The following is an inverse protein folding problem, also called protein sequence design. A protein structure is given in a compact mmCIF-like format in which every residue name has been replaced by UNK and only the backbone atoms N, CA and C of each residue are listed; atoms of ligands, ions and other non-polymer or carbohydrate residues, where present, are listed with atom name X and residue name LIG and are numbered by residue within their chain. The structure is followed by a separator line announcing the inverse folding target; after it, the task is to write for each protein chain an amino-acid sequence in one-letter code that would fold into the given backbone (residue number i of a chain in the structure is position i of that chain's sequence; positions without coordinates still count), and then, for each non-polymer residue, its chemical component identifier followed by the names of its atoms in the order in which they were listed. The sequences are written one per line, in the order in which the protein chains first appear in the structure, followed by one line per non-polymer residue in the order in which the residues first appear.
data_IF_845330733277
#
_entry.id   IF_845330733277
#
_cell.length_a   1.000
_cell.length_b   1.000
_cell.length_c   1.000
_cell.angle_alpha   90.00
_cell.angle_beta   90.00
_cell.angle_gamma   90.00
#
_symmetry.space_group_name_H-M   'P 1'
#
loop_
_entity.id
_entity.type
_entity.pdbx_description
1 polymer ?
#
# COMPACT_ATOMS: atom_id res chain seq x y z
N UNK A 1 4.24 2.48 -7.96
CA UNK A 1 4.24 2.97 -6.62
C UNK A 1 5.29 4.12 -7.30
N UNK A 2 5.47 5.57 -6.91
CA UNK A 2 5.75 6.44 -7.25
C UNK A 2 7.21 6.89 -6.50
N UNK A 3 7.29 6.77 -5.11
CA UNK A 3 8.31 6.80 -4.27
C UNK A 3 9.73 6.03 -4.20
N UNK A 4 11.07 6.77 -4.29
CA UNK A 4 12.15 5.37 -4.39
C UNK A 4 12.86 6.46 -3.00
N UNK A 5 14.20 6.16 -3.08
CA UNK A 5 15.22 6.25 -2.05
C UNK A 5 15.29 7.57 -2.21
N UNK A 6 15.19 8.68 -3.26
CA UNK A 6 15.51 9.84 -3.51
C UNK A 6 14.28 10.84 -2.80
N UNK A 7 13.12 10.14 -2.88
CA UNK A 7 11.97 10.62 -2.58
C UNK A 7 12.32 11.33 -1.18
N UNK A 8 11.56 12.63 -0.84
CA UNK A 8 11.38 13.61 0.53
C UNK A 8 10.60 12.28 1.00
N UNK A 9 11.11 12.00 2.56
CA UNK A 9 10.29 11.32 3.13
C UNK A 9 8.72 12.02 3.77
N UNK A 10 8.38 12.96 4.00
CA UNK A 10 7.03 13.96 3.87
C UNK A 10 6.03 12.91 2.44
N UNK A 11 6.75 12.98 0.83
CA UNK A 11 6.49 12.10 0.21
C UNK A 11 5.68 10.91 -0.03
N UNK A 12 7.04 9.97 0.83
CA UNK A 12 6.84 8.94 1.26
C UNK A 12 5.86 8.27 2.11
N UNK A 13 5.64 9.41 3.25
CA UNK A 13 4.68 9.57 4.61
C UNK A 13 3.13 9.38 3.37
N UNK A 14 3.55 10.48 2.96
CA UNK A 14 2.23 10.52 2.15
C UNK A 14 1.40 9.84 1.17
N UNK A 15 2.00 8.82 0.22
CA UNK A 15 1.79 8.02 -0.46
C UNK A 15 1.53 6.95 0.16
N UNK A 16 2.17 6.50 1.61
CA UNK A 16 2.40 5.60 2.31
C UNK A 16 0.40 5.42 2.71
N UNK A 17 -0.28 7.16 3.75
CA UNK A 17 -1.37 7.12 3.74
C UNK A 17 -2.51 7.41 2.67
N UNK A 18 -2.40 7.42 1.26
CA UNK A 18 -2.64 6.99 0.51
C UNK A 18 -3.02 5.58 -0.12
N UNK A 19 -2.18 4.84 0.30
CA UNK A 19 -2.30 3.38 -0.08
C UNK A 19 -3.01 2.67 1.06
N UNK A 20 -2.62 3.17 2.55
CA UNK A 20 -3.60 2.50 3.33
C UNK A 20 -4.71 2.99 3.52
N UNK A 21 -5.47 4.57 2.82
CA UNK A 21 -6.83 4.49 2.64
C UNK A 21 -7.48 3.63 1.35
N UNK A 22 -6.60 3.71 0.55
CA UNK A 22 -6.68 2.48 -0.41
C UNK A 22 -7.30 0.88 -0.22
N UNK A 23 -6.40 0.66 1.05
CA UNK A 23 -6.76 -0.33 1.85
C UNK A 23 -8.10 -1.02 2.20
N UNK A 24 -8.03 0.09 3.12
CA UNK A 24 -9.45 0.35 4.04
C UNK A 24 -10.66 0.31 2.80
N UNK A 25 -10.46 1.58 2.04
CA UNK A 25 -12.16 1.39 1.13
C UNK A 25 -11.91 -0.17 0.38
N UNK A 26 -11.09 -1.09 0.07
CA UNK A 26 -10.95 -2.29 -0.53
C UNK A 26 -11.30 -3.28 0.01
N UNK A 27 -11.17 -3.07 1.89
CA UNK A 27 -11.56 -3.75 2.70
C UNK A 27 -13.53 -3.91 2.88
N UNK A 28 -13.82 -3.00 2.54
CA UNK A 28 -15.41 -2.23 2.56
C UNK A 28 -16.01 -3.01 1.31
N UNK A 29 -15.41 -3.11 -0.04
CA UNK A 29 -15.42 -3.88 -1.07
C UNK A 29 -15.78 -5.26 -1.30
N UNK A 30 -15.59 -6.03 -0.35
CA UNK A 30 -15.02 -7.37 -0.22
C UNK A 30 -16.41 -8.14 -1.01
N UNK A 31 -16.79 -8.76 -2.13
CA UNK A 31 -17.54 -9.53 -2.25
C UNK A 31 -17.58 -10.45 -1.48
N UNK A 32 -19.28 -10.65 -2.11
CA UNK A 32 -19.89 -11.73 -0.57
C UNK A 32 -19.60 -13.29 -1.10
N UNK A 33 -19.63 -13.34 -2.65
CA UNK A 33 -19.77 -14.73 -3.26
C UNK A 33 -17.89 -14.72 -3.80
N UNK A 34 -16.94 -15.70 -2.40
CA UNK A 34 -15.70 -16.32 -2.27
C UNK A 34 -15.22 -16.86 -3.49
N UNK A 35 -16.75 -17.74 -4.68
CA UNK A 35 -16.39 -18.30 -5.42
C UNK A 35 -16.15 -17.88 -6.86
N UNK A 36 -16.09 -16.58 -6.58
CA UNK A 36 -16.41 -15.45 -8.15
C UNK A 36 -15.20 -15.10 -8.56
N UNK A 37 -15.01 -14.92 -9.68
CA UNK A 37 -14.30 -13.93 -10.64
C UNK A 37 -13.85 -12.63 -9.76
N UNK A 38 -14.99 -11.83 -9.45
CA UNK A 38 -14.75 -10.66 -8.89
C UNK A 38 -13.72 -10.61 -7.58
N UNK A 39 -14.19 -11.80 -6.31
CA UNK A 39 -13.23 -12.27 -5.20
C UNK A 39 -11.97 -12.42 -5.50
N UNK A 40 -11.50 -13.21 -6.86
CA UNK A 40 -10.13 -13.89 -7.08
C UNK A 40 -9.71 -12.12 -7.45
N UNK A 41 -10.34 -11.26 -8.44
CA UNK A 41 -9.53 -10.22 -8.47
C UNK A 41 -9.27 -9.08 -7.42
N UNK A 42 -10.38 -9.51 -6.34
CA UNK A 42 -10.29 -8.40 -5.04
C UNK A 42 -9.15 -8.85 -4.17
N UNK A 43 -8.65 -10.22 -4.02
CA UNK A 43 -7.76 -10.84 -3.30
C UNK A 43 -6.26 -9.71 -3.71
N UNK A 44 -6.44 -10.07 -5.17
CA UNK A 44 -5.51 -9.82 -5.94
C UNK A 44 -4.70 -8.09 -5.68
N UNK A 45 -5.94 -7.37 -5.73
CA UNK A 45 -5.76 -5.88 -5.55
C UNK A 45 -5.23 -5.88 -3.77
N UNK A 46 -6.21 -6.53 -3.07
CA UNK A 46 -5.31 -6.54 -1.67
C UNK A 46 -3.65 -7.08 -1.58
N UNK A 47 -3.77 -7.57 -2.20
CA UNK A 47 -2.22 -8.81 -2.15
C UNK A 47 -1.43 -7.07 -2.71
N UNK A 48 -1.48 -6.76 -3.81
CA UNK A 48 -0.99 -5.40 -4.79
C UNK A 48 -0.42 -4.04 -3.55
N UNK A 49 -1.65 -3.66 -2.99
CA UNK A 49 -1.53 -2.89 -2.13
C UNK A 49 -0.51 -3.22 -0.68
N UNK A 50 -0.65 -4.37 -0.12
CA UNK A 50 0.22 -5.00 0.64
C UNK A 50 1.53 -4.62 0.35
N UNK A 51 1.75 -5.14 -0.56
CA UNK A 51 3.42 -4.84 -1.50
C UNK A 51 3.38 -3.57 -1.32
N UNK A 52 2.82 -2.94 -1.91
CA UNK A 52 3.10 -1.17 -1.91
C UNK A 52 3.82 -0.65 -0.55
N UNK A 53 2.35 -0.87 0.15
CA UNK A 53 2.62 -0.95 1.56
C UNK A 53 3.83 -0.80 2.53
N UNK A 54 4.59 -2.45 2.06
CA UNK A 54 5.52 -2.69 2.74
C UNK A 54 7.16 -2.00 2.28
N UNK A 55 6.77 -2.49 1.27
CA UNK A 55 7.85 -1.26 0.42
C UNK A 55 7.73 0.33 1.07
N UNK A 56 6.81 0.86 1.02
CA UNK A 56 6.91 2.20 1.63
C UNK A 56 7.07 2.34 2.73
N UNK A 57 6.91 1.40 3.86
CA UNK A 57 7.24 1.26 4.94
C UNK A 57 8.82 1.10 5.10
N UNK A 58 9.16 -0.03 4.21
CA UNK A 58 10.53 0.37 4.01
C UNK A 58 11.74 1.09 3.98
N UNK A 59 10.87 2.12 3.05
CA UNK A 59 11.38 3.46 2.60
C UNK A 59 11.38 4.03 3.80
N UNK A 60 10.33 4.54 4.41
CA UNK A 60 10.07 4.96 5.64
C UNK A 60 11.55 5.16 7.15
N UNK A 61 11.61 3.57 6.99
CA UNK A 61 12.71 3.54 8.15
C UNK A 61 13.75 3.38 7.56
N UNK A 62 13.83 3.40 6.35
CA UNK A 62 15.27 3.74 5.53
C UNK A 62 15.80 5.54 5.58
N UNK A 63 14.59 5.94 5.33
CA UNK A 63 14.91 7.31 5.39
C UNK A 63 15.56 7.70 6.97
N UNK A 64 14.26 7.52 8.09
CA UNK A 64 14.76 7.70 9.27
C UNK A 64 15.73 7.32 9.47
N UNK A 65 16.51 5.95 9.51
CA UNK A 65 18.02 5.79 10.20
C UNK A 65 18.76 6.90 9.06
N UNK A 66 18.60 7.46 7.89
CA UNK A 66 19.59 7.99 7.71
C UNK A 66 19.34 9.42 8.06
N UNK A 67 18.66 9.48 8.43
CA UNK A 67 18.67 11.61 9.21
C UNK A 67 18.78 10.93 10.92
N UNK A 68 19.47 9.77 10.85
CA UNK A 68 19.84 10.18 12.48
C UNK A 68 22.33 10.41 12.24
#
# INVERSE_FOLDING_TARGET
MKSTKDSLLEDIKAEFADVNAMMEALEAKEPEDEASEAYDKWIEECEQLAIESESLMTLIDYKMTQGL
#
